data_IF_554906010325
#
_entry.id   IF_554906010325
#
_cell.length_a   1.000
_cell.length_b   1.000
_cell.length_c   1.000
_cell.angle_alpha   90.00
_cell.angle_beta   90.00
_cell.angle_gamma   90.00
#
_symmetry.space_group_name_H-M   'P 1'
#
loop_
_entity.id
_entity.type
_entity.pdbx_description
1 polymer ?
#
# COMPACT_ATOMS: atom_id res chain seq x y z
N UNK A 1 -23.14 -13.12 -15.73
CA UNK A 1 -23.28 -12.38 -14.75
C UNK A 1 -22.84 -11.11 -14.71
N UNK A 2 -22.44 -10.31 -15.95
CA UNK A 2 -21.86 -8.84 -15.81
C UNK A 2 -22.60 -8.49 -16.72
N UNK A 3 -23.63 -8.69 -17.39
CA UNK A 3 -24.53 -8.23 -18.42
C UNK A 3 -26.27 -7.24 -17.62
N UNK A 4 -26.57 -8.15 -16.35
CA UNK A 4 -27.73 -7.37 -15.72
C UNK A 4 -26.98 -6.40 -14.72
N UNK A 5 -25.95 -6.44 -14.00
CA UNK A 5 -24.95 -5.34 -13.60
C UNK A 5 -24.70 -4.07 -14.78
N UNK A 6 -24.89 -4.11 -15.79
CA UNK A 6 -24.00 -3.31 -17.19
C UNK A 6 -25.76 -2.54 -17.23
N UNK A 7 -26.70 -2.99 -17.91
CA UNK A 7 -28.20 -2.86 -17.44
C UNK A 7 -28.81 -2.59 -16.75
N UNK A 8 -28.48 -2.47 -15.12
CA UNK A 8 -29.04 -1.74 -13.90
C UNK A 8 -28.63 -0.40 -13.91
N UNK A 9 -26.75 -0.09 -14.42
CA UNK A 9 -26.34 1.49 -14.00
C UNK A 9 -26.17 1.82 -15.67
N UNK A 10 -26.85 2.08 -16.56
CA UNK A 10 -26.88 2.43 -17.56
C UNK A 10 -26.48 3.92 -17.93
N UNK A 11 -28.09 4.07 -16.97
CA UNK A 11 -28.28 5.26 -17.18
C UNK A 11 -27.69 6.69 -15.51
N UNK A 12 -27.47 5.70 -15.02
CA UNK A 12 -26.76 6.52 -13.84
C UNK A 12 -25.54 7.73 -13.97
N UNK A 13 -25.65 8.86 -13.68
CA UNK A 13 -25.07 9.66 -14.28
C UNK A 13 -23.44 9.70 -12.88
N UNK A 14 -23.71 8.97 -11.84
CA UNK A 14 -22.53 8.51 -11.42
C UNK A 14 -21.92 7.54 -12.08
N UNK A 15 -21.82 7.13 -12.81
CA UNK A 15 -20.92 5.82 -13.65
C UNK A 15 -19.67 6.85 -14.28
N UNK A 16 -18.69 6.47 -13.89
CA UNK A 16 -17.42 6.73 -14.96
C UNK A 16 -17.10 6.47 -15.78
N UNK A 17 -16.37 5.35 -15.44
CA UNK A 17 -16.13 3.94 -16.40
C UNK A 17 -16.85 2.29 -16.31
N UNK A 18 -16.34 1.60 -17.25
CA UNK A 18 -16.54 -0.23 -16.64
C UNK A 18 -15.70 -0.79 -16.65
N UNK A 19 -14.69 -1.06 -15.31
CA UNK A 19 -13.66 -1.91 -15.09
C UNK A 19 -13.93 -3.38 -15.78
N UNK A 20 -13.43 -3.94 -16.35
CA UNK A 20 -13.42 -5.09 -16.94
C UNK A 20 -12.34 -6.51 -16.72
N UNK A 21 -12.48 -6.84 -15.03
CA UNK A 21 -11.52 -7.06 -13.89
C UNK A 21 -10.37 -6.56 -13.82
N UNK A 22 -9.41 -6.84 -12.28
CA UNK A 22 -8.08 -6.56 -11.92
C UNK A 22 -7.77 -7.71 -12.06
N UNK A 23 -6.42 -7.17 -12.37
CA UNK A 23 -5.02 -8.52 -12.90
C UNK A 23 -6.02 -9.47 -13.04
N UNK A 24 -6.60 -9.75 -13.74
CA UNK A 24 -7.04 -11.09 -14.39
C UNK A 24 -5.53 -11.96 -15.64
N UNK A 25 -5.13 -11.26 -16.25
CA UNK A 25 -3.70 -11.79 -16.46
C UNK A 25 -2.61 -12.35 -16.06
N UNK A 26 -2.95 -12.19 -14.50
CA UNK A 26 -1.91 -12.79 -13.36
C UNK A 26 -0.51 -11.89 -13.55
N UNK A 27 0.28 -12.59 -12.40
CA UNK A 27 1.63 -11.94 -12.08
C UNK A 27 2.47 -12.37 -13.33
N UNK A 28 2.66 -13.62 -13.99
CA UNK A 28 3.60 -13.90 -14.78
C UNK A 28 3.92 -13.09 -16.04
N UNK A 29 3.86 -13.88 -17.40
CA UNK A 29 4.18 -13.40 -18.79
C UNK A 29 2.40 -12.76 -19.64
N UNK A 30 1.99 -12.61 -18.69
CA UNK A 30 0.04 -11.77 -18.61
C UNK A 30 -0.20 -12.07 -20.51
N UNK A 31 0.36 -13.43 -21.09
CA UNK A 31 0.04 -13.51 -22.48
C UNK A 31 -0.85 -14.40 -22.74
N UNK A 32 -1.54 -15.27 -21.76
CA UNK A 32 -2.78 -16.29 -22.03
C UNK A 32 -4.03 -15.62 -22.98
N UNK A 33 -3.55 -15.94 -24.20
CA UNK A 33 -5.02 -15.63 -25.03
C UNK A 33 -6.42 -15.94 -24.83
N UNK A 34 -6.71 -16.77 -24.07
CA UNK A 34 -7.95 -17.28 -23.80
C UNK A 34 -8.37 -16.14 -22.50
N UNK A 35 -7.77 -15.58 -21.81
CA UNK A 35 -8.31 -14.72 -20.56
C UNK A 35 -8.01 -13.45 -21.82
N UNK A 36 -7.36 -12.83 -22.65
CA UNK A 36 -7.13 -11.93 -22.82
C UNK A 36 -8.59 -11.69 -24.01
N UNK A 37 -8.52 -12.67 -24.59
CA UNK A 37 -10.29 -13.09 -25.47
C UNK A 37 -11.18 -12.66 -24.59
N UNK A 38 -11.10 -13.44 -23.74
CA UNK A 38 -13.00 -13.04 -22.32
C UNK A 38 -12.83 -11.49 -22.31
N UNK A 39 -11.86 -11.07 -21.77
CA UNK A 39 -11.61 -9.64 -21.33
C UNK A 39 -12.42 -8.76 -22.52
N UNK A 40 -11.60 -8.91 -23.82
CA UNK A 40 -12.03 -7.96 -24.82
C UNK A 40 -13.43 -8.54 -25.12
N UNK A 41 -14.05 -9.76 -24.97
CA UNK A 41 -15.83 -10.32 -25.78
C UNK A 41 -16.33 -9.50 -24.55
N UNK A 42 -16.20 -8.98 -23.32
CA UNK A 42 -16.64 -8.34 -22.29
C UNK A 42 -16.83 -7.14 -22.36
N UNK A 43 -15.75 -6.56 -22.44
CA UNK A 43 -15.69 -4.91 -22.88
C UNK A 43 -16.73 -4.70 -24.24
N UNK A 44 -16.33 -6.19 -25.47
CA UNK A 44 -17.15 -5.63 -26.23
C UNK A 44 -19.04 -5.67 -26.06
N UNK A 45 -19.12 -6.58 -25.14
CA UNK A 45 -20.36 -7.07 -24.71
C UNK A 45 -21.52 -5.70 -23.78
N UNK A 46 -20.16 -4.99 -23.03
CA UNK A 46 -20.12 -3.38 -22.26
C UNK A 46 -20.58 -2.54 -22.91
N UNK A 47 -19.86 -2.48 -24.08
CA UNK A 47 -20.04 -1.59 -25.35
C UNK A 47 -20.91 -1.80 -26.07
N UNK A 48 -21.95 -2.42 -26.36
CA UNK A 48 -22.87 -2.70 -27.19
C UNK A 48 -24.67 -2.16 -25.87
N UNK A 49 -24.31 -2.67 -24.46
CA UNK A 49 -25.34 -2.29 -23.45
C UNK A 49 -25.61 -0.58 -22.99
N UNK A 50 -23.78 -0.37 -23.38
CA UNK A 50 -23.94 1.32 -22.87
C UNK A 50 -22.15 1.90 -23.53
N UNK A 51 -22.43 2.44 -24.63
CA UNK A 51 -21.76 3.25 -25.70
C UNK A 51 -21.00 4.45 -25.13
N UNK A 52 -21.73 4.91 -24.19
CA UNK A 52 -21.32 6.43 -23.59
C UNK A 52 -20.52 6.30 -22.33
N UNK A 53 -19.71 4.97 -21.84
CA UNK A 53 -18.87 5.16 -20.94
C UNK A 53 -17.94 3.97 -21.13
N UNK A 54 -16.32 4.39 -21.60
CA UNK A 54 -15.31 3.68 -21.69
C UNK A 54 -15.22 2.46 -20.69
N UNK A 55 -14.66 1.53 -21.26
CA UNK A 55 -14.22 0.26 -20.81
C UNK A 55 -12.65 0.22 -20.46
N UNK A 56 -12.35 -0.28 -19.45
CA UNK A 56 -11.24 -0.37 -18.68
C UNK A 56 -10.56 -2.00 -18.20
N UNK A 57 -9.56 -2.58 -18.90
CA UNK A 57 -8.79 -3.60 -17.88
C UNK A 57 -7.72 -3.11 -17.43
N UNK A 58 -7.45 -3.77 -16.11
CA UNK A 58 -6.71 -3.60 -14.96
C UNK A 58 -5.73 -4.81 -15.21
N UNK A 59 -4.28 -4.36 -15.54
CA UNK A 59 -3.25 -5.12 -15.21
C UNK A 59 -2.43 -5.31 -13.88
N UNK A 60 -2.01 -6.05 -13.05
CA UNK A 60 -1.00 -5.77 -12.68
C UNK A 60 0.83 -5.81 -12.94
N UNK A 61 1.09 -4.66 -12.51
CA UNK A 61 2.30 -4.19 -13.75
C UNK A 61 2.01 -3.72 -14.86
N UNK A 62 3.48 -3.40 -15.66
CA UNK A 62 3.61 -3.14 -16.90
C UNK A 62 4.35 -5.12 -17.49
N UNK A 63 4.46 -5.76 -16.96
CA UNK A 63 5.49 -6.55 -17.50
C UNK A 63 4.91 -7.91 -18.23
N UNK A 64 5.96 -8.69 -19.18
CA UNK A 64 5.79 -9.66 -20.38
C UNK A 64 4.95 -8.68 -21.30
N UNK A 65 3.89 -9.57 -21.99
CA UNK A 65 3.05 -9.11 -22.80
C UNK A 65 1.68 -8.11 -22.59
N UNK A 66 1.57 -7.83 -21.55
CA UNK A 66 0.37 -6.84 -20.82
C UNK A 66 0.77 -5.44 -21.55
N UNK A 67 1.08 -4.70 -22.00
CA UNK A 67 1.05 -3.66 -22.62
C UNK A 67 0.53 -4.27 -24.10
N UNK A 68 1.12 -4.92 -25.07
CA UNK A 68 0.94 -5.45 -26.17
C UNK A 68 -0.81 -5.70 -26.37
N UNK A 69 -0.85 -6.51 -25.38
CA UNK A 69 -2.31 -7.24 -25.29
C UNK A 69 -3.54 -6.63 -24.66
N UNK A 70 -3.38 -5.61 -24.18
CA UNK A 70 -4.36 -4.10 -23.90
C UNK A 70 -3.89 -3.14 -24.92
N UNK A 71 -3.25 -3.24 -25.40
CA UNK A 71 -3.63 -2.70 -26.99
C UNK A 71 -4.03 -3.03 -27.98
N UNK A 72 -3.78 -4.25 -28.39
CA UNK A 72 -4.75 -5.13 -29.53
C UNK A 72 -6.22 -5.41 -28.62
N UNK A 73 -6.33 -5.24 -27.51
CA UNK A 73 -8.16 -5.15 -27.38
C UNK A 73 -8.71 -3.99 -27.60
N UNK A 74 -9.24 -4.51 -28.75
CA UNK A 74 -9.85 -3.47 -29.31
C UNK A 74 -11.33 -2.58 -28.66
N UNK A 75 -11.73 -3.62 -28.08
CA UNK A 75 -13.09 -3.17 -26.98
C UNK A 75 -12.94 -2.23 -25.48
N UNK A 76 -11.21 -2.35 -25.44
CA UNK A 76 -10.62 -2.08 -23.70
C UNK A 76 -10.30 -0.40 -24.37
N UNK A 77 -10.82 0.61 -23.89
CA UNK A 77 -10.59 1.72 -24.15
C UNK A 77 -9.57 2.65 -23.75
N UNK A 78 -9.45 1.86 -22.11
CA UNK A 78 -8.30 2.33 -20.92
C UNK A 78 -7.40 1.45 -20.41
N UNK A 79 -6.25 1.57 -20.17
CA UNK A 79 -5.41 0.33 -19.63
C UNK A 79 -5.18 1.21 -17.89
N UNK A 80 -6.11 0.23 -17.49
CA UNK A 80 -6.07 0.32 -15.48
C UNK A 80 -4.73 -0.61 -14.99
N UNK A 81 -3.74 0.22 -14.12
CA UNK A 81 -2.18 -0.26 -14.09
C UNK A 81 -2.56 -0.18 -12.36
N UNK A 82 -1.77 -1.45 -11.86
CA UNK A 82 -1.67 -1.24 -10.75
C UNK A 82 -0.14 -1.51 -10.25
N UNK A 83 0.04 -0.52 -9.83
CA UNK A 83 2.15 -0.26 -9.80
C UNK A 83 2.23 0.05 -8.59
N UNK A 84 3.51 -0.16 -7.98
CA UNK A 84 4.18 -0.09 -6.37
C UNK A 84 5.12 0.96 -6.59
N UNK A 85 6.53 -0.17 -6.16
CA UNK A 85 7.78 0.70 -6.24
C UNK A 85 7.56 1.26 -7.99
N UNK A 86 7.08 0.53 -8.81
CA UNK A 86 7.53 0.56 -10.14
C UNK A 86 6.98 2.13 -11.10
N UNK A 87 5.85 2.38 -9.60
CA UNK A 87 5.42 3.78 -10.41
C UNK A 87 5.90 4.71 -10.59
N UNK A 88 7.28 4.78 -9.82
CA UNK A 88 7.89 6.09 -10.20
C UNK A 88 8.91 5.97 -11.58
N UNK A 89 8.67 4.70 -12.47
CA UNK A 89 9.04 4.81 -13.49
C UNK A 89 7.73 4.02 -14.52
N UNK A 90 6.83 4.47 -14.54
CA UNK A 90 5.60 4.18 -14.89
C UNK A 90 5.17 4.36 -16.46
N UNK A 91 5.02 6.00 -16.16
CA UNK A 91 5.51 6.69 -17.72
C UNK A 91 6.19 6.64 -18.69
N UNK A 92 7.52 5.93 -18.35
CA UNK A 92 8.45 5.67 -19.60
C UNK A 92 8.19 4.63 -19.97
N UNK A 93 8.05 3.82 -18.78
CA UNK A 93 8.27 2.05 -19.40
C UNK A 93 6.85 1.82 -19.76
N UNK A 94 5.75 2.33 -19.80
CA UNK A 94 4.60 2.08 -20.53
C UNK A 94 4.94 3.02 -22.13
N UNK A 95 5.39 3.70 -22.29
CA UNK A 95 5.93 4.14 -23.79
C UNK A 95 6.27 3.80 -23.98
N UNK A 96 7.94 3.02 -23.47
CA UNK A 96 9.28 2.35 -24.08
C UNK A 96 8.26 1.17 -24.55
N UNK A 97 7.30 0.79 -23.66
CA UNK A 97 6.37 -0.49 -24.55
C UNK A 97 5.74 -0.40 -25.24
N UNK A 98 5.48 0.81 -26.01
CA UNK A 98 4.82 0.49 -26.77
C UNK A 98 2.77 0.87 -26.42
N UNK A 99 3.18 1.30 -25.50
CA UNK A 99 1.70 1.93 -24.73
C UNK A 99 1.30 3.04 -25.17
N UNK A 100 -0.04 3.04 -26.01
CA UNK A 100 -0.49 4.19 -26.73
C UNK A 100 -2.18 4.75 -26.20
N UNK A 101 -2.40 3.94 -25.87
CA UNK A 101 -4.01 3.89 -24.83
C UNK A 101 -3.85 4.93 -23.25
N UNK A 102 -4.97 6.07 -23.09
CA UNK A 102 -4.62 6.66 -22.07
C UNK A 102 -4.88 5.60 -20.99
N UNK A 103 -3.76 5.50 -19.54
CA UNK A 103 -4.18 4.65 -18.59
C UNK A 103 -4.65 5.28 -17.37
N UNK A 104 -4.81 4.85 -16.54
CA UNK A 104 -5.46 4.97 -15.33
C UNK A 104 -4.52 4.13 -14.04
N UNK A 105 -3.72 4.74 -13.16
CA UNK A 105 -3.31 4.32 -11.91
C UNK A 105 -4.00 3.62 -10.91
N UNK A 106 -4.47 2.63 -10.98
CA UNK A 106 -5.63 2.10 -10.48
C UNK A 106 -5.77 1.76 -9.11
N UNK A 107 -4.26 1.34 -9.05
CA UNK A 107 -3.51 1.00 -7.40
C UNK A 107 -2.21 1.63 -7.39
N UNK A 108 -1.52 2.17 -6.54
CA UNK A 108 -0.21 2.53 -6.26
C UNK A 108 -0.58 3.19 -4.37
N UNK A 109 0.94 2.94 -3.88
CA UNK A 109 0.91 3.17 -2.43
C UNK A 109 2.56 2.95 -2.39
N UNK A 110 3.01 2.72 -0.96
CA UNK A 110 4.40 2.80 -1.26
C UNK A 110 4.86 1.42 -1.31
N UNK A 111 6.29 1.71 -1.43
CA UNK A 111 6.67 -0.09 -2.10
C UNK A 111 5.63 -1.65 -1.89
N UNK A 112 5.79 -1.87 -2.84
CA UNK A 112 4.81 -3.44 -2.29
C UNK A 112 5.92 -4.32 -1.48
N UNK A 113 5.41 -5.40 0.00
CA UNK A 113 6.14 -6.14 0.36
C UNK A 113 7.17 -6.87 -0.15
N UNK A 114 7.10 -7.28 -1.64
CA UNK A 114 7.77 -8.09 -2.59
C UNK A 114 8.54 -7.02 -3.27
N UNK A 115 8.70 -6.27 -2.89
CA UNK A 115 9.69 -5.17 -3.61
C UNK A 115 10.93 -4.62 -2.56
N UNK A 116 10.72 -5.25 -1.65
CA UNK A 116 11.64 -4.67 -0.29
C UNK A 116 12.39 -5.67 -0.04
N UNK A 117 13.35 -5.76 -0.04
CA UNK A 117 14.67 -6.95 0.49
C UNK A 117 14.49 -7.58 1.76
N UNK A 118 13.95 -8.71 2.01
CA UNK A 118 13.77 -9.18 3.80
C UNK A 118 15.28 -9.22 4.37
N UNK A 119 14.69 -9.17 5.53
CA UNK A 119 16.29 -9.45 6.52
C UNK A 119 16.41 -10.61 6.64
N UNK A 120 17.55 -11.25 7.85
CA UNK A 120 18.13 -12.60 7.59
C UNK A 120 17.14 -13.56 8.22
N UNK A 121 16.10 -13.12 8.91
CA UNK A 121 14.77 -13.79 9.28
C UNK A 121 13.72 -14.07 8.54
N UNK A 122 13.44 -13.17 7.55
CA UNK A 122 12.64 -12.98 6.37
C UNK A 122 11.54 -12.33 6.35
N UNK A 123 11.82 -11.38 7.40
CA UNK A 123 10.73 -10.15 7.78
C UNK A 123 11.21 -8.99 7.07
N UNK A 124 10.37 -8.02 6.17
CA UNK A 124 10.72 -6.68 5.35
C UNK A 124 10.79 -6.09 6.29
N UNK A 125 11.53 -4.84 5.90
CA UNK A 125 11.80 -3.74 6.78
C UNK A 125 10.49 -2.75 6.27
N UNK A 126 9.49 -2.08 7.14
CA UNK A 126 8.76 -1.37 6.63
C UNK A 126 8.94 0.37 6.71
N UNK A 127 8.61 0.80 5.71
CA UNK A 127 8.72 1.99 5.52
C UNK A 127 8.18 3.37 6.10
N UNK A 128 8.81 4.37 7.21
CA UNK A 128 7.79 4.46 8.12
C UNK A 128 6.00 5.56 7.57
N UNK A 129 5.20 5.97 8.02
CA UNK A 129 4.14 6.70 7.38
C UNK A 129 4.70 7.90 6.59
N UNK A 130 5.74 8.50 7.39
CA UNK A 130 6.10 9.38 6.63
C UNK A 130 7.18 9.59 4.90
N UNK A 131 7.43 8.38 5.38
CA UNK A 131 8.17 8.12 4.18
C UNK A 131 7.37 7.38 3.28
N UNK A 132 6.30 6.87 3.41
CA UNK A 132 5.47 6.57 2.57
C UNK A 132 4.43 7.52 2.02
N UNK A 133 4.54 8.51 2.84
CA UNK A 133 3.64 10.22 2.02
C UNK A 133 4.62 10.50 1.07
N UNK A 134 5.54 10.21 1.47
CA UNK A 134 6.71 10.60 0.49
C UNK A 134 7.12 10.53 -0.95
N UNK A 135 6.30 8.55 -1.00
CA UNK A 135 6.49 7.73 -2.01
C UNK A 135 5.19 8.14 -2.84
N UNK A 136 4.20 8.22 -1.99
CA UNK A 136 2.86 9.05 -2.69
C UNK A 136 3.44 9.72 -3.64
N UNK A 137 3.41 10.73 -3.09
CA UNK A 137 4.03 12.21 -4.13
C UNK A 137 5.03 11.93 -5.38
N UNK A 138 5.90 11.44 -4.53
CA UNK A 138 6.64 11.40 -6.22
C UNK A 138 6.08 9.86 -7.15
N UNK A 139 5.54 9.32 -6.53
CA UNK A 139 4.87 8.28 -7.45
C UNK A 139 3.73 9.05 -8.57
N UNK A 140 3.09 9.70 -7.96
CA UNK A 140 1.62 10.90 -8.59
C UNK A 140 2.75 11.57 -9.50
N UNK A 141 3.75 11.92 -8.89
CA UNK A 141 4.35 13.26 -9.58
C UNK A 141 4.89 12.77 -10.75
N UNK A 142 5.34 11.50 -10.72
CA UNK A 142 5.80 11.17 -11.99
C UNK A 142 5.02 10.05 -12.49
N UNK A 143 3.85 9.30 -12.31
CA UNK A 143 3.54 8.53 -12.97
C UNK A 143 1.41 8.97 -13.84
N UNK A 144 1.62 10.16 -13.36
CA UNK A 144 0.40 10.78 -13.37
C UNK A 144 0.71 12.08 -14.02
N UNK A 145 1.11 13.42 -13.07
CA UNK A 145 1.54 14.27 -13.33
C UNK A 145 2.47 14.73 -14.97
N UNK A 146 3.61 13.28 -14.45
CA UNK A 146 4.83 13.40 -15.64
C UNK A 146 4.19 12.28 -16.92
N UNK A 147 2.65 12.16 -17.11
CA UNK A 147 2.27 11.66 -17.90
C UNK A 147 1.29 12.38 -18.82
N UNK A 148 1.26 13.79 -19.35
CA UNK A 148 0.22 14.56 -19.80
C UNK A 148 -0.69 13.86 -21.20
N UNK A 149 -1.60 14.32 -21.08
CA UNK A 149 -2.05 13.09 -22.93
C UNK A 149 -2.40 11.99 -22.48
N UNK A 150 -1.67 11.37 -21.52
CA UNK A 150 -1.51 9.57 -21.53
C UNK A 150 -2.42 9.35 -20.19
N UNK A 151 -1.53 9.69 -18.85
CA UNK A 151 -2.24 9.41 -17.40
C UNK A 151 -3.93 10.44 -17.48
N UNK A 152 -5.18 9.19 -17.01
CA UNK A 152 -6.01 10.19 -16.61
C UNK A 152 -6.26 10.69 -15.59
N UNK A 153 -5.27 9.71 -14.19
CA UNK A 153 -5.77 10.29 -13.01
C UNK A 153 -4.75 8.96 -12.28
N UNK A 154 -5.16 8.59 -10.68
CA UNK A 154 -5.18 7.79 -10.02
C UNK A 154 -6.19 7.47 -9.01
N UNK A 155 -5.76 6.25 -8.44
CA UNK A 155 -6.66 5.43 -7.07
C UNK A 155 -5.91 5.25 -6.43
N UNK A 156 -5.84 5.36 -5.00
CA UNK A 156 -4.52 4.46 -4.03
C UNK A 156 -4.86 3.53 -3.73
N UNK A 157 -3.93 2.52 -3.04
CA UNK A 157 -4.20 1.75 -2.13
C UNK A 157 -3.56 1.52 -0.90
N UNK A 158 -4.08 1.48 0.18
CA UNK A 158 -5.56 1.40 0.30
C UNK A 158 -6.49 2.74 0.90
N UNK A 159 -7.59 3.31 0.51
CA UNK A 159 -8.10 4.02 1.22
C UNK A 159 -8.98 3.52 2.28
N UNK A 160 -8.37 3.87 3.45
CA UNK A 160 -8.62 2.89 4.44
C UNK A 160 -7.69 2.19 5.35
N UNK A 161 -7.87 1.44 6.28
CA UNK A 161 -7.08 0.09 6.81
C UNK A 161 -7.20 -1.18 6.49
N UNK A 162 -6.13 -1.65 6.53
CA UNK A 162 -5.76 -3.26 6.06
C UNK A 162 -4.76 -3.70 6.93
N UNK A 163 -4.70 -5.07 7.22
CA UNK A 163 -3.92 -5.83 7.69
C UNK A 163 -3.42 -6.68 6.27
N UNK A 164 -2.04 -6.27 5.91
CA UNK A 164 -1.43 -6.86 4.53
C UNK A 164 -0.09 -6.87 4.79
N UNK A 165 0.42 -7.65 5.06
CA UNK A 165 1.94 -7.44 5.72
C UNK A 165 2.19 -7.24 7.11
N UNK A 166 1.75 -6.23 7.38
CA UNK A 166 1.76 -5.40 8.88
C UNK A 166 0.14 -4.57 8.63
N UNK A 167 0.33 -4.28 9.78
CA UNK A 167 -1.15 -3.85 10.35
C UNK A 167 -1.03 -2.04 9.95
N UNK A 168 0.01 -1.72 9.64
CA UNK A 168 0.37 -0.47 8.79
C UNK A 168 0.88 -0.11 7.56
N UNK A 169 1.53 -1.21 6.70
CA UNK A 169 1.90 -1.17 5.16
C UNK A 169 1.12 -0.42 4.63
N UNK A 170 -0.27 -0.76 4.15
CA UNK A 170 -0.83 0.06 2.76
C UNK A 170 -1.66 1.35 3.11
N UNK A 171 -2.44 0.51 4.46
CA UNK A 171 -3.49 1.85 5.11
C UNK A 171 -3.03 3.06 4.78
N UNK A 172 -3.72 4.17 4.63
CA UNK A 172 -3.97 5.53 4.86
C UNK A 172 -4.28 5.73 5.70
N UNK A 173 -4.94 5.15 6.51
CA UNK A 173 -6.33 5.61 7.83
C UNK A 173 -5.26 4.25 9.02
N UNK A 174 -5.49 4.47 10.06
CA UNK A 174 -5.60 3.61 11.16
C UNK A 174 -6.92 2.95 11.65
N UNK A 175 -7.11 2.18 12.30
CA UNK A 175 -8.06 1.09 12.71
C UNK A 175 -9.01 2.20 13.08
N UNK A 176 -8.99 3.18 13.82
CA UNK A 176 -9.73 3.97 14.47
C UNK A 176 -10.10 5.44 13.86
N UNK A 177 -9.83 5.43 12.48
CA UNK A 177 -9.71 6.38 11.36
C UNK A 177 -8.75 7.63 11.14
N UNK A 178 -7.78 7.52 12.44
CA UNK A 178 -6.73 8.78 12.19
C UNK A 178 -6.10 8.56 11.15
N UNK A 179 -5.87 10.00 10.14
CA UNK A 179 -5.35 9.78 9.29
C UNK A 179 -3.67 9.82 8.95
N UNK A 180 -2.89 9.28 8.18
CA UNK A 180 -1.95 9.29 8.05
C UNK A 180 -1.06 10.22 6.93
N UNK A 181 0.10 11.34 6.99
CA UNK A 181 0.73 11.54 6.30
C UNK A 181 0.28 11.30 4.72
N UNK A 182 0.18 10.48 4.51
CA UNK A 182 -0.17 9.77 2.83
C UNK A 182 -1.26 10.32 2.41
N UNK A 183 -2.86 10.69 3.65
CA UNK A 183 -3.90 11.25 3.04
C UNK A 183 -3.75 12.91 2.79
N UNK A 184 -2.56 13.83 3.36
CA UNK A 184 -2.18 15.30 3.31
C UNK A 184 -1.88 15.43 2.05
N UNK A 185 -0.96 14.38 1.86
CA UNK A 185 -0.04 14.40 0.47
C UNK A 185 -1.23 14.54 -0.59
N UNK A 186 -2.02 13.40 -0.68
CA UNK A 186 -2.79 13.18 -1.67
C UNK A 186 -4.30 14.10 -1.72
N UNK A 187 -4.66 14.70 -0.82
CA UNK A 187 -5.59 15.63 -0.54
C UNK A 187 -4.58 16.94 -1.25
N UNK A 188 -3.89 17.56 -0.94
CA UNK A 188 -2.99 18.37 -1.57
C UNK A 188 -3.07 17.92 -3.23
N UNK A 189 -2.23 17.34 -3.47
CA UNK A 189 -2.28 16.68 -4.91
C UNK A 189 -3.46 16.99 -5.78
N UNK A 190 -4.91 16.38 -5.06
CA UNK A 190 -6.12 16.63 -5.71
C UNK A 190 -6.87 17.62 -5.70
N UNK A 191 -6.35 18.65 -4.77
CA UNK A 191 -7.61 19.86 -4.37
C UNK A 191 -6.26 20.66 -4.69
N UNK A 192 -5.08 20.65 -5.09
CA UNK A 192 -3.88 21.81 -5.14
C UNK A 192 -3.63 22.47 -3.55
N UNK A 193 -4.27 22.31 -2.28
CA UNK A 193 -4.39 23.08 -1.76
C UNK A 193 -3.40 21.78 -0.23
N UNK A 194 -3.15 22.43 0.04
CA UNK A 194 -2.85 21.42 1.63
C UNK A 194 -3.25 21.39 3.08
N UNK A 195 -3.98 20.34 4.03
CA UNK A 195 -4.82 20.92 4.66
C UNK A 195 -3.90 21.75 5.67
N UNK A 196 -5.07 21.99 6.73
CA UNK A 196 -4.40 22.93 7.44
C UNK A 196 -3.74 22.39 9.00
N UNK A 197 -3.94 21.12 9.28
CA UNK A 197 -3.69 20.43 10.02
C UNK A 197 -2.19 19.30 9.57
N UNK A 198 -1.28 18.83 9.55
CA UNK A 198 -0.71 18.19 8.58
C UNK A 198 -0.47 16.84 9.84
N UNK A 199 -0.66 15.76 9.37
CA UNK A 199 -0.14 14.45 10.76
C UNK A 199 1.47 14.60 10.61
N UNK A 200 1.52 14.28 12.06
CA UNK A 200 3.14 14.32 12.72
C UNK A 200 3.96 12.86 11.79
N UNK A 201 4.94 13.73 11.76
CA UNK A 201 6.60 13.46 10.84
C UNK A 201 7.04 12.23 11.96
N UNK A 202 7.26 11.13 11.82
CA UNK A 202 8.35 10.14 12.43
C UNK A 202 9.52 9.70 11.10
N UNK A 203 10.94 9.99 12.38
CA UNK A 203 11.63 9.56 11.09
C UNK A 203 11.85 7.32 11.78
N UNK A 204 12.60 6.69 11.16
CA UNK A 204 13.08 5.24 11.71
C UNK A 204 13.53 5.37 12.77
N UNK A 205 12.73 3.74 13.35
CA UNK A 205 13.29 3.58 14.72
C UNK A 205 14.52 3.09 14.66
N UNK A 206 15.00 3.73 15.76
CA UNK A 206 16.81 3.13 16.30
C UNK A 206 16.69 2.35 16.91
N UNK A 207 17.15 1.52 16.95
CA UNK A 207 17.56 0.00 18.11
C UNK A 207 18.99 0.38 19.02
N UNK A 208 18.99 0.61 19.74
CA UNK A 208 20.01 0.75 20.12
C UNK A 208 20.89 -0.80 20.70
N UNK A 209 21.67 -1.31 20.08
CA UNK A 209 22.53 -2.39 20.19
C UNK A 209 22.27 -3.32 18.60
N UNK A 210 21.63 -4.35 18.95
CA UNK A 210 21.01 -5.53 17.96
C UNK A 210 19.78 -5.59 17.61
N UNK A 211 18.79 -5.93 16.77
CA UNK A 211 17.73 -6.63 16.96
C UNK A 211 17.59 -8.03 17.04
N UNK A 212 18.46 -8.70 17.32
CA UNK A 212 18.72 -10.00 17.27
C UNK A 212 19.08 -10.26 18.91
N UNK A 213 17.98 -10.44 19.26
CA UNK A 213 18.08 -10.36 21.20
C UNK A 213 18.29 -11.79 21.95
N UNK A 214 18.31 -12.01 23.07
CA UNK A 214 18.26 -12.92 24.12
C UNK A 214 16.98 -12.98 24.68
N UNK A 215 16.23 -14.06 24.87
CA UNK A 215 14.78 -14.39 25.64
C UNK A 215 14.81 -13.63 26.39
N UNK A 216 14.29 -12.62 27.12
CA UNK A 216 13.46 -11.76 28.45
C UNK A 216 14.45 -10.75 27.94
N UNK A 217 15.49 -10.51 27.10
CA UNK A 217 16.32 -8.96 27.31
C UNK A 217 15.33 -7.88 27.44
N UNK A 218 15.80 -6.97 27.53
CA UNK A 218 15.90 -5.18 27.70
C UNK A 218 15.87 -5.02 26.70
N UNK A 219 15.61 -4.33 25.50
CA UNK A 219 15.71 -3.47 24.38
C UNK A 219 15.07 -1.82 24.26
N UNK A 220 16.33 -0.67 24.41
CA UNK A 220 16.04 0.52 23.86
C UNK A 220 15.95 0.94 22.65
N UNK A 221 14.69 1.06 22.13
CA UNK A 221 14.21 1.85 20.76
C UNK A 221 14.32 3.58 21.37
N UNK A 222 14.76 3.92 20.04
CA UNK A 222 14.58 5.63 20.08
C UNK A 222 13.77 5.96 19.04
N UNK A 223 12.97 7.12 19.27
CA UNK A 223 12.18 7.84 18.30
C UNK A 223 12.26 9.36 18.41
N UNK A 224 12.26 9.67 16.70
CA UNK A 224 11.95 11.17 16.65
C UNK A 224 10.62 11.48 15.88
N UNK A 225 9.63 12.08 16.74
CA UNK A 225 8.74 12.40 16.25
C UNK A 225 8.51 13.60 16.58
N UNK A 226 7.46 14.80 15.47
CA UNK A 226 7.29 15.79 15.33
C UNK A 226 6.26 16.30 15.12
N UNK A 227 5.73 16.97 15.40
CA UNK A 227 4.38 17.67 14.84
C UNK A 227 4.51 19.04 13.60
N UNK A 228 4.60 18.94 12.63
CA UNK A 228 4.41 20.02 11.89
C UNK A 228 4.44 21.26 12.37
N UNK A 229 3.19 21.71 12.78
CA UNK A 229 2.57 22.62 13.29
C UNK A 229 2.99 23.13 14.74
N UNK A 230 3.91 22.10 14.75
CA UNK A 230 4.39 22.31 16.79
C UNK A 230 3.59 22.06 17.70
N UNK A 231 2.20 21.22 17.45
CA UNK A 231 1.52 21.10 18.92
C UNK A 231 2.27 19.44 19.17
N UNK A 232 1.05 19.40 20.40
CA UNK A 232 1.70 18.06 20.91
C UNK A 232 1.58 16.72 20.48
N UNK A 233 2.42 15.39 20.50
CA UNK A 233 2.12 14.18 19.75
C UNK A 233 1.89 13.44 21.34
N UNK A 234 0.95 12.40 20.84
CA UNK A 234 0.50 11.53 21.89
C UNK A 234 1.39 10.73 20.89
N UNK A 235 1.96 9.56 21.65
CA UNK A 235 3.05 7.89 21.15
C UNK A 235 2.66 6.90 22.30
N UNK A 236 2.33 6.14 21.73
CA UNK A 236 2.04 4.25 22.02
C UNK A 236 2.74 3.86 21.17
N UNK A 237 2.89 2.69 21.98
CA UNK A 237 4.12 1.45 21.91
C UNK A 237 3.28 0.53 21.85
N UNK A 238 3.46 -1.03 21.02
CA UNK A 238 3.22 -2.04 20.81
C UNK A 238 3.60 -3.05 20.31
N UNK A 239 4.42 -4.32 21.16
CA UNK A 239 4.97 -5.46 20.30
C UNK A 239 4.04 -6.43 20.35
N UNK A 240 4.52 -6.81 18.86
CA UNK A 240 3.16 -8.04 18.33
C UNK A 240 4.42 -9.44 17.87
N UNK A 241 3.95 -9.93 18.15
CA UNK A 241 4.47 -11.36 16.86
C UNK A 241 4.37 -11.07 15.74
N UNK A 242 5.48 -11.09 14.90
CA UNK A 242 5.47 -11.05 13.61
C UNK A 242 4.26 -11.82 12.84
N UNK A 243 3.73 -11.46 11.73
CA UNK A 243 2.69 -12.10 11.24
C UNK A 243 3.82 -13.33 9.78
N UNK A 244 4.84 -13.35 9.81
CA UNK A 244 5.32 -14.27 9.03
C UNK A 244 4.81 -14.93 7.94
N UNK A 245 3.59 -14.35 7.34
CA UNK A 245 3.13 -14.40 6.06
C UNK A 245 3.54 -13.47 5.27
N UNK A 246 3.72 -12.95 4.33
CA UNK A 246 3.63 -11.39 3.72
C UNK A 246 3.47 -11.49 2.13
N UNK A 247 1.61 -12.39 2.19
CA UNK A 247 1.48 -12.43 1.02
C UNK A 247 0.42 -11.14 0.36
N UNK A 248 0.21 -11.53 -0.98
CA UNK A 248 -0.16 -10.00 -1.16
C UNK A 248 -1.68 -10.83 -2.13
N UNK A 249 -2.29 -11.59 -1.48
CA UNK A 249 -3.91 -11.73 -2.27
C UNK A 249 -4.73 -11.19 -1.93
N UNK A 250 -4.41 -10.06 -0.85
CA UNK A 250 -5.74 -8.89 -0.51
C UNK A 250 -6.45 -9.68 0.22
N UNK A 251 -6.64 -10.93 0.41
CA UNK A 251 -7.32 -11.43 1.78
C UNK A 251 -7.58 -10.72 3.28
N UNK A 252 -8.55 -10.44 3.82
CA UNK A 252 -8.62 -9.86 5.15
C UNK A 252 -8.01 -11.17 6.14
N UNK A 253 -6.86 -10.34 7.31
CA UNK A 253 -6.26 -10.94 7.93
C UNK A 253 -6.41 -10.16 9.61
N UNK A 254 -6.30 -11.50 10.43
CA UNK A 254 -6.51 -10.47 11.90
C UNK A 254 -4.83 -10.30 12.15
N UNK A 255 -5.27 -8.88 12.72
CA UNK A 255 -3.63 -8.29 13.03
C UNK A 255 -3.21 -9.05 14.77
N UNK A 256 -1.74 -9.66 14.40
CA UNK A 256 -1.32 -10.23 15.21
C UNK A 256 -1.59 -9.34 16.79
N UNK A 257 -1.48 -10.17 17.58
CA UNK A 257 -1.79 -9.40 19.16
C UNK A 257 -0.88 -9.45 19.81
N UNK A 258 -1.15 -8.52 20.46
CA UNK A 258 -0.29 -7.68 21.42
C UNK A 258 0.75 -8.27 22.72
N UNK A 259 1.72 -8.37 23.00
CA UNK A 259 2.90 -8.76 24.10
C UNK A 259 2.08 -8.02 25.04
N UNK A 260 1.40 -8.52 25.57
CA UNK A 260 0.87 -7.28 26.67
C UNK A 260 1.77 -7.44 28.08
N UNK A 261 2.23 -6.41 28.55
CA UNK A 261 3.88 -5.81 29.52
C UNK A 261 4.82 -6.05 28.84
N UNK A 262 4.93 -6.28 27.55
CA UNK A 262 6.33 -5.86 26.60
C UNK A 262 6.67 -4.80 27.14
N UNK A 263 5.97 -3.49 26.83
CA UNK A 263 6.39 -1.85 26.72
C UNK A 263 6.53 -1.66 28.71
N UNK A 264 7.91 -1.40 29.24
CA UNK A 264 8.03 -1.11 30.22
C UNK A 264 8.28 0.37 30.62
N UNK A 265 8.77 1.13 29.53
CA UNK A 265 8.50 2.65 29.40
C UNK A 265 8.21 2.87 28.07
N UNK A 266 7.14 3.86 28.10
CA UNK A 266 7.15 4.98 26.79
C UNK A 266 7.28 6.54 27.07
N UNK A 267 8.34 6.68 26.53
CA UNK A 267 8.51 8.07 26.41
C UNK A 267 7.78 8.94 24.47
N UNK A 268 7.93 10.35 24.52
CA UNK A 268 8.04 10.79 23.22
C UNK A 268 9.14 10.31 22.29
N UNK A 269 10.36 10.36 23.27
CA UNK A 269 11.81 9.94 22.31
C UNK A 269 11.79 8.13 22.20
N UNK A 270 11.25 7.42 22.93
CA UNK A 270 11.76 6.27 22.82
C UNK A 270 11.19 5.49 23.70
N UNK A 271 11.03 4.27 24.14
CA UNK A 271 10.23 2.92 24.55
C UNK A 271 12.15 2.33 25.45
N UNK A 272 11.51 1.30 26.31
CA UNK A 272 12.30 0.59 27.11
C UNK A 272 11.42 -0.91 27.03
N UNK A 273 11.80 -1.82 25.68
CA UNK A 273 11.04 -3.38 25.65
C UNK A 273 11.57 -4.53 26.22
N UNK A 274 10.81 -4.97 26.68
CA UNK A 274 11.28 -6.58 27.36
C UNK A 274 10.81 -7.50 26.05
N UNK A 275 11.26 -7.90 25.83
CA UNK A 275 11.51 -9.07 24.85
C UNK A 275 11.09 -10.23 25.30
N UNK A 276 9.92 -10.98 24.72
CA UNK A 276 9.11 -12.49 25.13
C UNK A 276 10.56 -13.39 25.06
N UNK A 277 9.79 -14.46 26.25
CA UNK A 277 11.37 -15.75 26.29
C UNK A 277 10.86 -16.61 25.03
N UNK A 278 10.21 -16.50 24.60
CA UNK A 278 9.50 -17.43 23.47
C UNK A 278 10.33 -17.67 22.04
N UNK A 279 11.12 -17.86 21.42
CA UNK A 279 12.05 -17.59 20.47
C UNK A 279 11.06 -17.47 19.34
N UNK A 280 11.64 -16.35 18.41
CA UNK A 280 10.81 -16.04 17.08
C UNK A 280 10.99 -14.70 16.69
N UNK A 281 10.32 -14.41 15.49
CA UNK A 281 10.21 -12.94 15.28
C UNK A 281 8.89 -11.90 15.82
N UNK A 282 9.37 -10.86 16.09
CA UNK A 282 8.29 -9.40 16.65
C UNK A 282 8.47 -8.54 16.08
N UNK A 283 7.75 -7.45 15.85
CA UNK A 283 7.58 -6.39 15.64
C UNK A 283 6.96 -5.28 16.63
N UNK A 284 8.02 -4.19 16.60
CA UNK A 284 8.11 -3.22 17.79
C UNK A 284 7.22 -2.00 16.73
N UNK A 285 6.01 -1.64 17.24
CA UNK A 285 4.79 -0.59 16.57
C UNK A 285 5.34 0.77 17.31
N UNK A 286 5.62 1.94 16.69
CA UNK A 286 4.84 3.19 17.25
C UNK A 286 3.99 3.46 16.73
N UNK A 287 2.90 4.00 17.05
CA UNK A 287 1.72 5.33 16.51
C UNK A 287 1.57 6.36 17.11
N UNK A 288 1.89 7.26 16.65
CA UNK A 288 2.33 8.90 17.11
C UNK A 288 0.41 9.56 16.95
N UNK A 289 -0.18 10.72 17.38
CA UNK A 289 -1.18 10.68 17.35
C UNK A 289 -1.43 12.33 17.39
N UNK A 290 -1.52 13.17 16.61
CA UNK A 290 -1.87 14.74 17.02
C UNK A 290 -3.56 14.93 17.53
N UNK A 291 -3.93 15.63 18.28
CA UNK A 291 -5.12 16.32 19.04
C UNK A 291 -5.80 16.25 17.73
N UNK A 292 -5.79 16.39 16.24
CA UNK A 292 -6.46 16.75 15.28
C UNK A 292 -6.74 15.71 14.39
N UNK A 293 -6.52 14.15 14.83
CA UNK A 293 -6.88 12.95 14.23
C UNK A 293 -6.06 12.83 12.95
N UNK A 294 -4.51 13.68 13.01
CA UNK A 294 -3.55 12.89 12.56
C UNK A 294 -3.04 12.03 12.99
N UNK A 295 -2.39 11.47 12.54
CA UNK A 295 -1.60 9.64 12.87
C UNK A 295 -0.11 9.57 12.30
N UNK A 296 0.64 9.17 12.66
CA UNK A 296 2.29 8.56 11.98
C UNK A 296 2.50 7.07 12.62
N UNK A 297 3.52 6.31 11.99
CA UNK A 297 3.52 5.27 12.62
C UNK A 297 4.90 4.80 12.01
N UNK A 298 5.30 4.47 12.89
CA UNK A 298 6.43 3.58 12.57
C UNK A 298 6.96 1.97 12.83
N UNK A 299 7.50 1.58 12.54
CA UNK A 299 8.33 -0.01 13.32
C UNK A 299 9.52 -0.91 12.99
N UNK A 300 9.86 -1.61 13.41
CA UNK A 300 10.85 -2.18 13.31
C UNK A 300 10.78 -4.06 13.91
N UNK A 301 11.29 -4.89 13.36
CA UNK A 301 11.38 -5.98 13.39
C UNK A 301 12.33 -6.42 14.13
N UNK A 302 12.01 -7.13 15.30
CA UNK A 302 12.93 -7.83 15.96
C UNK A 302 13.02 -9.34 16.03
N UNK A 303 14.36 -10.18 16.47
CA UNK A 303 13.97 -11.30 16.77
C UNK A 303 14.60 -11.74 17.94
N UNK A 304 13.95 -13.09 18.53
CA UNK A 304 14.36 -13.25 20.28
C UNK A 304 15.22 -14.58 19.43
N UNK A 305 15.90 -14.37 19.60
CA UNK A 305 16.96 -15.87 19.28
C UNK A 305 16.43 -17.68 20.29
N UNK A 306 16.66 -18.51 19.83
CA UNK A 306 16.34 -19.58 19.70
C UNK A 306 15.69 -20.25 18.84
N UNK A 307 15.54 -22.10 19.22
CA UNK A 307 15.34 -22.54 18.56
C UNK A 307 13.47 -22.94 18.00
N UNK A 308 12.53 -21.68 17.34
CA UNK A 308 10.68 -21.63 17.52
C UNK A 308 10.47 -23.05 17.55
N UNK A 309 10.10 -23.75 18.53
CA UNK A 309 8.96 -24.54 19.15
C UNK A 309 7.72 -24.30 18.00
N UNK A 310 7.92 -25.60 16.78
CA UNK A 310 6.80 -25.73 16.35
C UNK A 310 5.76 -26.28 16.88
N UNK A 311 4.76 -25.91 17.03
CA UNK A 311 3.00 -26.22 18.12
C UNK A 311 3.23 -27.97 17.75
N UNK A 312 3.37 -28.87 18.91
CA UNK A 312 2.52 -30.53 18.01
C UNK A 312 1.23 -30.42 17.26
#
# INVERSE_FOLDING_TARGET
PARPAVLRYTDPPAVLLWGIGNERAGFEAGDNPAIWKAVNDVAAMVKKLDPNHPTMCVTAELGGARIARVREASAIDIHGINSYGGALSLAERYRAGGGTKPYVLTEFGPPGVWEIPKNDWGAPPEPTSTEKAAFYRRAYDEAVRGAPGLALGSYVFAWGHKMEATATWYGMFLSDGARLGAVDVMTELWSGRAPSNLAPVVEPLVVQGTPRVDPGAELRVLAQVTDPEGGAVRVRWELRSESGEYNTGGDARPVPPTVEGAVLESRGDGALVRMPRDPGPYRLFLYADDADGGAATANVPLLVKGEVRTPM
#
